data_IF_319215171024
#
_entry.id   IF_319215171024
#
_cell.length_a   1.000
_cell.length_b   1.000
_cell.length_c   1.000
_cell.angle_alpha   90.00
_cell.angle_beta   90.00
_cell.angle_gamma   90.00
#
_symmetry.space_group_name_H-M   'P 1'
#
loop_
_entity.id
_entity.type
_entity.pdbx_description
1 polymer ?
#
# COMPACT_ATOMS: atom_id res chain seq x y z
N UNK A 1 -10.68 27.62 3.15
CA UNK A 1 -10.08 26.70 3.03
C UNK A 1 -10.41 25.45 2.40
N UNK A 2 -9.81 24.02 1.42
CA UNK A 2 -10.19 23.38 0.46
C UNK A 2 -10.11 21.85 1.90
N UNK A 3 -11.59 21.06 1.53
CA UNK A 3 -11.81 20.34 2.88
C UNK A 3 -11.15 19.39 2.07
N UNK A 4 -10.47 18.50 2.75
CA UNK A 4 -9.78 16.78 2.34
C UNK A 4 -10.86 15.62 3.39
N UNK A 5 -10.88 15.17 2.91
CA UNK A 5 -11.40 13.35 3.76
C UNK A 5 -10.03 12.31 3.59
N UNK A 6 -9.89 11.94 4.90
CA UNK A 6 -8.97 10.46 4.61
C UNK A 6 -9.65 9.59 5.45
N UNK A 7 -9.08 8.58 4.96
CA UNK A 7 -10.19 7.07 5.27
C UNK A 7 -8.28 6.26 6.00
N UNK A 8 -8.95 5.31 6.76
CA UNK A 8 -8.22 4.63 7.40
C UNK A 8 -7.60 3.59 6.33
N UNK A 9 -6.41 2.93 6.54
CA UNK A 9 -5.75 1.47 5.78
C UNK A 9 -5.55 0.37 6.97
N UNK A 10 -4.53 0.02 6.67
CA UNK A 10 -4.23 -0.99 7.64
C UNK A 10 -3.44 -0.43 8.72
N UNK A 11 -3.29 -1.01 9.91
CA UNK A 11 -2.50 -0.78 11.29
C UNK A 11 -1.62 -1.78 11.32
N UNK A 12 -1.14 -2.32 10.43
CA UNK A 12 -0.09 -3.75 10.69
C UNK A 12 -0.03 -4.32 9.16
N UNK A 13 1.46 -4.91 8.79
CA UNK A 13 1.91 -5.77 7.77
C UNK A 13 0.87 -7.11 7.91
N UNK A 14 -0.20 -7.86 6.99
CA UNK A 14 -0.83 -8.41 6.92
C UNK A 14 -2.35 -8.29 7.69
N UNK A 15 -2.57 -7.14 7.83
CA UNK A 15 -4.13 -6.72 8.29
C UNK A 15 -4.86 -6.95 6.87
N UNK A 16 -5.57 -6.46 7.59
CA UNK A 16 -7.37 -6.96 6.60
C UNK A 16 -7.40 -5.57 5.49
N UNK A 17 -6.81 -5.70 4.23
CA UNK A 17 -6.80 -4.63 2.86
C UNK A 17 -8.73 -4.74 2.56
N UNK A 18 -9.09 -5.33 2.62
CA UNK A 18 -10.62 -5.35 1.93
C UNK A 18 -11.73 -4.65 2.23
N UNK A 19 -11.33 -4.16 3.87
CA UNK A 19 -12.56 -3.14 3.98
C UNK A 19 -12.32 -1.75 3.49
N UNK A 20 -11.07 -1.50 3.45
CA UNK A 20 -10.23 -0.45 2.65
C UNK A 20 -11.55 -0.16 1.08
N UNK A 21 -12.03 -0.87 0.66
CA UNK A 21 -13.28 -0.81 -0.38
C UNK A 21 -13.66 -0.36 -0.24
N UNK A 22 -14.73 -0.34 1.01
CA UNK A 22 -15.84 0.49 1.60
C UNK A 22 -15.45 2.13 1.47
N UNK A 23 -14.49 2.21 2.12
CA UNK A 23 -14.18 3.89 2.37
C UNK A 23 -13.77 4.22 0.93
N UNK A 24 -13.50 3.79 0.24
CA UNK A 24 -13.46 4.47 -1.56
C UNK A 24 -14.39 4.42 -2.09
N UNK A 25 -15.52 3.52 -2.19
CA UNK A 25 -16.58 3.26 -2.62
C UNK A 25 -18.02 4.42 -2.42
N UNK A 26 -17.90 4.30 -0.70
CA UNK A 26 -19.01 4.47 0.16
C UNK A 26 -18.70 6.31 0.85
N UNK A 27 -17.27 5.71 1.16
CA UNK A 27 -16.59 6.90 2.20
C UNK A 27 -16.34 8.39 1.57
N UNK A 28 -16.63 8.42 -0.12
CA UNK A 28 -15.76 9.75 -0.81
C UNK A 28 -14.31 10.20 -0.42
N UNK A 29 -13.61 9.35 0.44
CA UNK A 29 -12.37 9.52 0.55
C UNK A 29 -11.29 10.62 -0.58
N UNK A 30 -10.41 11.51 -0.16
CA UNK A 30 -9.52 11.49 -0.95
C UNK A 30 -8.10 10.78 -1.11
N UNK A 31 -7.71 10.31 0.34
CA UNK A 31 -6.72 9.70 0.62
C UNK A 31 -6.81 8.47 2.05
N UNK A 32 -6.33 7.69 1.19
CA UNK A 32 -6.09 6.48 2.35
C UNK A 32 -4.79 6.70 2.77
N UNK A 33 -4.48 7.14 4.49
CA UNK A 33 -3.81 6.39 5.48
C UNK A 33 -3.08 5.23 6.34
N UNK A 34 -2.07 4.34 5.53
CA UNK A 34 -1.74 3.06 6.35
C UNK A 34 -0.77 2.58 6.60
N UNK A 35 -0.84 2.21 8.01
CA UNK A 35 0.54 2.00 8.72
C UNK A 35 1.11 0.37 8.18
N UNK A 36 1.83 -0.17 8.26
CA UNK A 36 2.39 -1.14 8.16
C UNK A 36 3.89 -2.00 9.04
N UNK A 37 4.33 -0.89 9.24
CA UNK A 37 5.75 -0.73 10.14
C UNK A 37 5.78 -1.02 11.70
N UNK A 38 6.25 -2.20 12.14
CA UNK A 38 6.23 -2.05 13.61
C UNK A 38 7.77 -2.64 13.48
N UNK A 39 8.35 -3.14 14.60
CA UNK A 39 9.57 -3.44 15.34
C UNK A 39 9.74 -4.83 14.57
N UNK A 40 9.35 -5.46 14.87
CA UNK A 40 8.94 -7.44 14.30
C UNK A 40 9.04 -7.23 12.49
N UNK A 41 7.97 -6.47 12.30
CA UNK A 41 7.67 -6.38 10.75
C UNK A 41 9.43 -5.65 9.94
N UNK A 42 10.20 -4.73 10.51
CA UNK A 42 11.14 -4.51 10.10
C UNK A 42 12.21 -5.50 10.26
N UNK A 43 12.71 -6.80 11.35
CA UNK A 43 13.02 -7.72 11.55
C UNK A 43 13.18 -8.60 10.08
N UNK A 44 11.47 -8.53 9.93
CA UNK A 44 10.93 -9.55 8.87
C UNK A 44 11.31 -9.43 7.01
N UNK A 45 11.33 -8.05 7.09
CA UNK A 45 11.51 -7.18 5.69
C UNK A 45 13.30 -7.29 5.42
N UNK A 46 14.45 -7.12 7.02
CA UNK A 46 15.43 -7.06 6.80
C UNK A 46 15.87 -9.10 6.11
N UNK A 47 15.42 -9.48 6.97
CA UNK A 47 15.64 -11.14 6.86
C UNK A 47 15.12 -11.66 5.51
N UNK A 48 14.26 -10.89 4.36
CA UNK A 48 13.41 -11.10 3.08
C UNK A 48 14.74 -10.22 2.28
N UNK A 49 15.15 -9.06 2.59
CA UNK A 49 16.13 -8.60 1.74
C UNK A 49 17.89 -9.07 1.81
N UNK A 50 18.19 -10.00 2.83
CA UNK A 50 19.41 -10.81 2.92
C UNK A 50 19.33 -11.81 2.33
N UNK A 51 17.99 -11.95 1.66
CA UNK A 51 18.08 -13.14 0.64
C UNK A 51 17.86 -13.28 -0.93
N UNK A 52 17.20 -11.57 -1.04
CA UNK A 52 16.44 -10.90 -1.93
C UNK A 52 17.30 -9.49 -1.99
N UNK A 53 18.05 -8.97 -2.34
CA UNK A 53 18.51 -7.44 -2.65
C UNK A 53 17.31 -6.66 -3.18
N UNK A 54 16.39 -7.34 -3.87
CA UNK A 54 15.13 -6.51 -4.34
C UNK A 54 13.99 -7.08 -2.92
N UNK A 55 14.12 -7.35 -2.45
CA UNK A 55 12.76 -7.52 -1.62
C UNK A 55 13.18 -6.36 -0.45
N UNK A 56 12.84 -6.84 0.75
CA UNK A 56 12.78 -5.26 1.95
C UNK A 56 11.43 -4.48 2.03
N UNK A 57 10.59 -4.54 1.22
CA UNK A 57 8.86 -3.96 1.52
C UNK A 57 7.76 -5.34 1.42
N UNK A 58 6.60 -4.95 2.35
CA UNK A 58 5.96 -5.88 2.37
C UNK A 58 5.00 -6.26 1.62
N UNK A 59 4.83 -7.53 0.94
CA UNK A 59 4.44 -8.60 0.33
C UNK A 59 3.23 -8.15 0.21
N UNK A 60 2.39 -7.67 0.51
CA UNK A 60 1.08 -7.77 0.55
C UNK A 60 0.59 -6.43 -0.25
N UNK A 61 1.67 -5.17 -0.22
CA UNK A 61 1.41 -4.40 -1.05
C UNK A 61 1.45 -4.15 -2.37
N UNK A 62 1.61 -5.09 -3.30
CA UNK A 62 1.49 -5.28 -4.85
C UNK A 62 -0.06 -5.81 -4.62
N UNK A 63 -0.26 -7.07 -4.25
CA UNK A 63 -1.61 -7.95 -3.95
C UNK A 63 -2.74 -6.32 -3.71
N UNK A 64 -2.09 -5.87 -2.52
CA UNK A 64 -3.54 -4.95 -2.26
C UNK A 64 -3.40 -3.84 -2.89
N UNK A 65 -2.51 -3.29 -3.35
CA UNK A 65 -2.97 -1.82 -4.30
C UNK A 65 -3.24 -2.18 -5.32
N UNK A 66 -2.88 -3.12 -6.38
CA UNK A 66 -3.47 -4.23 -7.34
C UNK A 66 -5.09 -4.46 -7.21
N UNK A 67 -5.68 -4.61 -6.23
CA UNK A 67 -6.73 -5.24 -5.79
C UNK A 67 -7.44 -3.81 -5.85
N UNK A 68 -6.94 -2.61 -5.07
CA UNK A 68 -8.20 -1.75 -4.76
C UNK A 68 -7.66 -0.77 -6.12
N UNK A 69 -6.99 -0.85 -7.04
CA UNK A 69 -6.75 0.11 -8.08
C UNK A 69 -8.22 0.51 -9.25
N UNK A 70 -8.74 -0.47 -9.44
CA UNK A 70 -10.14 -0.14 -10.52
C UNK A 70 -11.01 0.60 -9.85
N UNK A 71 -11.24 0.22 -8.10
CA UNK A 71 -11.85 1.54 -7.42
C UNK A 71 -11.40 2.68 -7.21
N UNK A 72 -9.97 2.59 -6.83
CA UNK A 72 -9.00 3.94 -6.31
C UNK A 72 -9.49 5.14 -7.84
N UNK A 73 -8.62 4.37 -8.87
CA UNK A 73 -8.02 4.96 -10.02
C UNK A 73 -9.19 5.93 -10.51
N UNK A 74 -10.17 5.53 -11.07
CA UNK A 74 -10.90 6.52 -11.48
C UNK A 74 -11.81 7.65 -10.84
N UNK A 75 -11.71 7.45 -9.56
CA UNK A 75 -12.19 8.05 -8.00
C UNK A 75 -10.65 9.18 -7.75
N UNK A 76 -9.23 9.05 -8.32
CA UNK A 76 -8.29 9.90 -8.11
C UNK A 76 -7.91 9.86 -6.71
N UNK A 77 -8.14 8.69 -5.96
CA UNK A 77 -7.86 8.33 -4.41
C UNK A 77 -6.46 8.02 -4.58
N UNK A 78 -5.46 8.47 -3.31
CA UNK A 78 -4.28 8.76 -3.14
C UNK A 78 -4.00 7.59 -1.94
N UNK A 79 -3.05 6.92 -2.07
CA UNK A 79 -2.83 6.02 -0.59
C UNK A 79 -1.29 6.81 -0.34
N UNK A 80 -1.40 6.94 1.43
CA UNK A 80 -0.18 7.34 1.96
C UNK A 80 0.65 6.28 3.16
N UNK A 81 1.35 5.17 2.41
CA UNK A 81 1.97 4.23 3.27
C UNK A 81 3.66 4.41 3.31
N UNK A 82 3.60 3.40 4.24
CA UNK A 82 5.08 3.05 4.52
C UNK A 82 5.67 1.27 4.57
N UNK A 83 4.22 0.82 3.79
CA UNK A 83 4.82 -0.88 3.24
C UNK A 83 5.98 -0.47 2.34
N UNK A 84 6.74 0.70 1.86
CA UNK A 84 8.24 0.27 1.32
C UNK A 84 9.25 -0.04 2.25
N UNK A 85 9.01 0.16 3.30
CA UNK A 85 10.19 -0.49 4.37
C UNK A 85 10.94 -0.61 4.09
N UNK A 86 12.25 -0.88 4.05
CA UNK A 86 13.45 -1.30 3.64
C UNK A 86 14.10 -0.95 2.57
N UNK A 87 13.02 -1.39 1.32
CA UNK A 87 13.18 -0.88 0.28
C UNK A 87 12.16 -0.23 -0.76
N UNK A 88 11.94 1.18 -0.38
CA UNK A 88 11.09 1.84 -1.08
C UNK A 88 11.01 1.89 -2.29
N UNK A 89 12.33 1.99 -3.20
CA UNK A 89 12.43 2.50 -4.48
C UNK A 89 12.01 0.65 -4.84
N UNK A 90 12.20 -0.32 -4.56
CA UNK A 90 12.01 -1.38 -4.98
C UNK A 90 10.65 -1.73 -4.76
N UNK A 91 9.93 -1.11 -3.94
CA UNK A 91 8.41 -1.19 -3.90
C UNK A 91 8.00 -0.23 -4.73
N UNK A 92 8.03 0.84 -5.36
CA UNK A 92 7.90 1.47 -6.51
C UNK A 92 7.61 1.26 -7.27
N UNK A 93 8.89 0.51 -7.89
CA UNK A 93 9.18 -0.44 -9.05
C UNK A 93 8.65 -2.01 -9.34
N UNK A 94 8.22 -2.18 -8.64
CA UNK A 94 7.13 -3.70 -8.88
C UNK A 94 5.74 -2.96 -8.48
N UNK A 95 5.44 -1.65 -7.97
CA UNK A 95 4.04 -1.30 -7.94
C UNK A 95 3.75 -0.64 -9.60
N UNK A 96 4.97 -0.08 -10.08
CA UNK A 96 4.66 0.62 -11.51
C UNK A 96 4.46 -0.77 -12.41
N UNK A 97 5.69 -1.63 -12.54
CA UNK A 97 5.66 -2.49 -13.04
C UNK A 97 4.07 -3.25 -13.37
N UNK A 98 3.30 -3.77 -12.32
CA UNK A 98 2.23 -4.43 -11.84
C UNK A 98 1.25 -3.27 -12.81
N UNK A 99 0.99 -1.44 -12.51
CA UNK A 99 0.09 -0.83 -13.12
C UNK A 99 0.47 -0.50 -14.64
N UNK A 100 1.38 -0.79 -14.92
CA UNK A 100 1.72 -0.25 -16.23
C UNK A 100 1.35 -2.05 -17.22
N UNK A 101 0.79 -3.15 -16.62
CA UNK A 101 0.42 -4.27 -17.37
C UNK A 101 -0.93 -4.18 -17.23
N UNK A 102 -1.81 -2.84 -16.61
CA UNK A 102 -3.05 -2.74 -16.44
C UNK A 102 -3.42 -1.37 -17.13
N UNK A 103 -3.31 -0.77 -17.75
CA UNK A 103 -2.61 0.69 -18.52
C UNK A 103 -3.46 1.67 -17.80
#
# INVERSE_FOLDING_TARGET
>A
MKAIRIGAGLGFYGDAWRPVAASIERGGVQYIGSDHLAELTLAILQKDRMKDPAAGYTRDLVPMLTSLWPLAQPRGVKFLLNAGGLNPEGARDALVAEFNKRG
#
